data_IF_712542174391
#
_entry.id   IF_712542174391
#
_cell.length_a   1.000
_cell.length_b   1.000
_cell.length_c   1.000
_cell.angle_alpha   90.00
_cell.angle_beta   90.00
_cell.angle_gamma   90.00
#
_symmetry.space_group_name_H-M   'P 1'
#
loop_
_entity.id
_entity.type
_entity.pdbx_description
1 polymer ?
#
# COMPACT_ATOMS: atom_id res chain seq x y z
N UNK A 1 -9.40 2.43 13.10
CA UNK A 1 -9.18 1.20 12.36
C UNK A 1 -9.02 0.61 11.13
N UNK A 2 -8.36 0.22 10.43
CA UNK A 2 -7.92 0.06 8.84
C UNK A 2 -8.24 0.96 7.75
N UNK A 3 -9.07 2.42 8.02
CA UNK A 3 -8.51 3.98 7.31
C UNK A 3 -7.16 4.27 7.74
N UNK A 4 -7.00 4.23 9.19
CA UNK A 4 -5.92 4.90 9.71
C UNK A 4 -4.36 4.51 9.00
N UNK A 5 -4.72 3.14 8.87
CA UNK A 5 -3.72 2.33 8.25
C UNK A 5 -3.63 2.49 6.84
N UNK A 6 -4.63 2.25 6.36
CA UNK A 6 -4.96 3.21 4.70
C UNK A 6 -4.12 4.32 4.70
N UNK A 7 -4.32 4.76 5.39
CA UNK A 7 -4.01 6.67 5.54
C UNK A 7 -2.45 6.71 5.39
N UNK A 8 -1.58 5.89 6.06
CA UNK A 8 -0.55 5.93 6.37
C UNK A 8 0.21 5.27 5.07
N UNK A 9 -0.62 4.09 4.62
CA UNK A 9 -0.06 3.79 3.54
C UNK A 9 -0.48 4.73 2.68
N UNK A 10 -1.08 5.79 2.14
CA UNK A 10 -1.76 6.74 1.09
C UNK A 10 -0.40 7.90 1.50
N UNK A 11 0.01 8.15 3.12
CA UNK A 11 1.43 9.16 3.17
C UNK A 11 2.64 8.57 2.75
N UNK A 12 3.32 7.38 2.78
CA UNK A 12 3.98 6.32 2.06
C UNK A 12 4.07 6.58 0.52
N UNK A 13 3.19 6.98 0.17
CA UNK A 13 3.04 6.55 -1.52
C UNK A 13 2.87 5.12 -1.97
N UNK A 14 1.85 4.78 -1.32
CA UNK A 14 1.82 3.09 -1.86
C UNK A 14 0.87 3.29 -2.59
N UNK A 15 0.77 2.23 -3.53
CA UNK A 15 -0.26 1.59 -4.82
C UNK A 15 -1.10 0.92 -3.50
N UNK A 16 -2.12 0.59 -4.22
CA UNK A 16 -3.28 -0.42 -3.59
C UNK A 16 -2.77 -2.11 -3.21
N UNK A 17 -2.21 -2.16 -4.34
CA UNK A 17 -1.30 -3.79 -4.12
C UNK A 17 -0.41 -3.45 -2.31
N UNK A 18 0.75 -2.35 -2.76
CA UNK A 18 1.56 -2.59 -1.95
C UNK A 18 0.72 -1.92 -0.33
N UNK A 19 -0.21 -1.58 -0.07
CA UNK A 19 -0.89 -1.32 0.98
C UNK A 19 -1.33 -2.53 1.35
N UNK A 20 -1.68 -3.32 0.63
CA UNK A 20 -3.08 -4.43 0.81
C UNK A 20 -1.60 -5.71 1.29
N UNK A 21 -0.48 -5.81 0.94
CA UNK A 21 0.77 -6.59 1.11
C UNK A 21 1.23 -6.08 2.41
N UNK A 22 1.34 -5.10 2.87
CA UNK A 22 1.93 -4.50 3.84
C UNK A 22 0.86 -4.61 5.28
N UNK A 23 -0.20 -4.22 4.96
CA UNK A 23 -1.19 -4.63 6.06
C UNK A 23 -1.80 -6.08 6.18
N UNK A 24 -1.16 -6.58 5.24
CA UNK A 24 -1.24 -8.24 5.87
C UNK A 24 -0.26 -8.85 5.94
N UNK A 25 0.68 -8.08 6.34
CA UNK A 25 2.48 -8.60 6.84
C UNK A 25 2.25 -7.56 7.95
N UNK A 26 2.12 -7.03 8.27
CA UNK A 26 2.89 -6.07 9.45
C UNK A 26 1.26 -6.12 10.54
N UNK A 27 -0.15 -5.80 10.40
CA UNK A 27 -0.97 -5.95 10.61
C UNK A 27 -1.77 -7.37 10.64
N UNK A 28 -1.84 -8.34 9.95
CA UNK A 28 -2.56 -9.66 9.53
C UNK A 28 -3.85 -8.97 8.91
N UNK A 29 -4.22 -8.09 8.33
CA UNK A 29 -5.32 -7.84 7.95
C UNK A 29 -5.67 -8.60 6.77
N UNK A 30 -7.02 -9.44 6.63
CA UNK A 30 -6.93 -10.16 5.43
C UNK A 30 -7.14 -8.94 4.32
N UNK A 31 -6.56 -9.33 2.81
CA UNK A 31 -6.65 -9.00 1.85
C UNK A 31 -7.84 -8.23 1.53
N UNK A 32 -8.51 -9.18 1.27
CA UNK A 32 -10.09 -8.83 0.95
C UNK A 32 -11.06 -7.75 2.10
N UNK A 33 -10.21 -7.32 2.98
CA UNK A 33 -10.90 -6.79 4.20
C UNK A 33 -10.13 -5.09 3.55
N UNK A 34 -9.20 -4.97 3.08
CA UNK A 34 -8.21 -3.80 2.50
C UNK A 34 -8.68 -3.72 1.31
N UNK A 35 -8.80 -4.37 -0.25
CA UNK A 35 -9.50 -4.44 -1.17
C UNK A 35 -10.80 -3.73 -0.88
N UNK A 36 -11.80 -4.00 -0.19
CA UNK A 36 -13.66 -3.51 -0.11
C UNK A 36 -12.68 -2.25 0.74
N UNK A 37 -12.44 -1.82 1.40
CA UNK A 37 -12.51 -0.61 2.30
C UNK A 37 -11.33 0.58 1.51
N UNK A 38 -10.79 -0.26 0.80
CA UNK A 38 -10.02 0.78 -0.46
C UNK A 38 -10.86 1.01 -1.73
N UNK A 39 -11.66 0.00 -2.16
CA UNK A 39 -12.22 0.50 -3.17
C UNK A 39 -13.69 1.47 -2.54
N UNK A 40 -14.32 1.39 -1.44
CA UNK A 40 -15.25 1.86 -0.98
C UNK A 40 -14.72 3.69 -0.70
N UNK A 41 -13.93 3.42 -0.15
CA UNK A 41 -13.04 5.31 -0.06
C UNK A 41 -12.66 5.79 -1.50
N UNK A 42 -11.93 5.14 -2.72
CA UNK A 42 -12.06 5.28 -3.99
C UNK A 42 -13.15 5.83 -4.53
N UNK A 43 -14.20 4.76 -4.06
CA UNK A 43 -15.42 5.62 -4.52
C UNK A 43 -16.39 6.96 -3.83
N UNK A 44 -15.87 7.17 -2.42
CA UNK A 44 -16.23 8.07 -1.96
C UNK A 44 -15.69 9.38 -2.51
N UNK A 45 -14.33 9.32 -2.56
CA UNK A 45 -13.31 10.38 -2.09
C UNK A 45 -12.43 10.44 -3.95
N UNK A 46 -12.85 9.66 -4.64
CA UNK A 46 -12.61 10.00 -5.92
C UNK A 46 -11.56 11.04 -6.55
N UNK A 47 -12.04 12.34 -6.00
CA UNK A 47 -11.11 13.99 -6.45
C UNK A 47 -9.83 13.11 -5.84
N UNK A 48 -9.76 12.89 -4.59
CA UNK A 48 -8.76 12.95 -3.88
C UNK A 48 -7.49 12.00 -4.33
N UNK A 49 -8.24 10.44 -4.72
CA UNK A 49 -7.33 9.39 -5.26
C UNK A 49 -6.78 9.90 -6.82
N UNK A 50 -7.65 10.63 -7.43
CA UNK A 50 -7.51 11.16 -8.99
C UNK A 50 -6.02 12.10 -8.29
N UNK A 51 -5.82 13.17 -7.67
CA UNK A 51 -4.82 13.92 -7.24
C UNK A 51 -3.63 13.25 -6.81
N UNK A 52 -3.68 12.20 -5.93
CA UNK A 52 -3.24 11.28 -5.29
C UNK A 52 -2.38 11.10 -6.28
N UNK A 53 -2.75 9.76 -7.35
CA UNK A 53 -2.36 9.00 -8.00
C UNK A 53 -1.24 9.93 -9.50
N UNK A 54 -2.25 11.62 -9.50
CA UNK A 54 -1.02 11.88 -10.69
C UNK A 54 0.29 12.37 -9.48
N UNK A 55 -0.04 12.76 -8.00
CA UNK A 55 1.13 13.19 -7.51
C UNK A 55 2.08 11.92 -7.20
N UNK A 56 2.08 10.42 -7.10
CA UNK A 56 2.69 9.39 -7.06
C UNK A 56 3.44 9.09 -8.42
N UNK A 57 2.79 9.41 -9.53
CA UNK A 57 2.96 9.22 -10.98
C UNK A 57 4.47 10.51 -11.04
N UNK A 58 4.37 11.48 -10.76
CA UNK A 58 4.84 12.84 -11.07
C UNK A 58 6.33 12.52 -10.12
N UNK A 59 6.14 12.02 -9.38
CA UNK A 59 7.20 11.58 -7.84
C UNK A 59 8.14 10.50 -8.77
N UNK A 60 7.94 9.71 -9.86
CA UNK A 60 8.53 8.57 -10.18
C UNK A 60 10.10 8.98 -10.77
N UNK A 61 10.42 10.03 -10.68
CA UNK A 61 11.68 10.93 -11.05
C UNK A 61 12.59 11.42 -10.01
N UNK A 62 12.15 10.92 -8.78
CA UNK A 62 13.32 11.16 -8.09
C UNK A 62 13.36 10.20 -6.37
N UNK A 63 14.42 9.33 -6.78
CA UNK A 63 14.89 8.39 -5.12
C UNK A 63 14.10 7.27 -5.47
N UNK A 64 15.13 5.95 -5.59
CA UNK A 64 15.28 4.62 -5.08
C UNK A 64 15.08 4.18 -3.60
N UNK A 65 14.03 3.06 -3.76
CA UNK A 65 14.07 2.75 -2.55
C UNK A 65 14.12 1.16 -2.87
N UNK A 66 15.32 0.36 -2.43
CA UNK A 66 16.16 -0.67 -2.57
C UNK A 66 14.92 -2.23 -2.41
N UNK A 67 14.69 -3.00 -3.58
CA UNK A 67 14.88 -4.16 -3.14
C UNK A 67 14.76 -5.05 -1.77
N UNK A 68 13.94 -4.82 -0.90
CA UNK A 68 13.71 -5.98 0.21
C UNK A 68 14.44 -7.17 -0.32
N UNK A 69 15.85 -7.21 -0.22
CA UNK A 69 16.24 -8.44 -0.31
C UNK A 69 15.92 -9.58 1.25
N UNK A 70 14.38 -10.18 1.13
CA UNK A 70 13.99 -11.33 1.85
C UNK A 70 15.28 -12.29 1.66
N UNK A 71 15.98 -12.50 2.34
CA UNK A 71 16.59 -13.25 2.42
C UNK A 71 16.14 -14.86 3.34
N UNK A 72 15.83 -15.64 2.56
CA UNK A 72 14.84 -16.91 2.39
C UNK A 72 15.75 -17.56 3.82
N UNK A 73 15.04 -18.31 4.48
CA UNK A 73 15.38 -19.08 5.78
C UNK A 73 16.19 -20.45 5.26
N UNK A 74 17.53 -20.27 4.97
CA UNK A 74 18.21 -21.52 4.84
C UNK A 74 17.08 -23.24 5.35
N UNK A 75 17.03 -24.06 4.48
CA UNK A 75 16.38 -25.24 4.31
C UNK A 75 17.07 -26.12 5.20
N UNK A 76 16.91 -27.13 6.67
CA UNK A 76 17.32 -27.82 7.38
C UNK A 76 17.23 -28.66 6.50
N UNK A 77 18.64 -30.18 6.22
CA UNK A 77 18.80 -31.29 6.05
C UNK A 77 20.12 -31.26 6.66
#
# INVERSE_FOLDING_TARGET
MVQNLIERCLLLHMDQEQCVQALDEHANIQPLVTITVWKELMKENKHFFQSYFGSISSRSCTNKKKPVEINKPAKTE
#
